data_IF_231439007579
#
_entry.id   IF_231439007579
#
_cell.length_a   1.000
_cell.length_b   1.000
_cell.length_c   1.000
_cell.angle_alpha   90.00
_cell.angle_beta   90.00
_cell.angle_gamma   90.00
#
_symmetry.space_group_name_H-M   'P 1'
#
loop_
_entity.id
_entity.type
_entity.pdbx_description
1 polymer ?
#
# COMPACT_ATOMS: atom_id res chain seq x y z
N UNK A 1 -22.14 2.32 17.06
CA UNK A 1 -21.05 2.12 18.27
C UNK A 1 -20.23 3.15 17.32
N UNK A 2 -19.79 4.18 18.35
CA UNK A 2 -18.47 5.01 17.66
C UNK A 2 -17.18 4.44 17.93
N UNK A 3 -16.41 4.14 16.72
CA UNK A 3 -15.23 3.28 16.80
C UNK A 3 -14.36 4.48 17.88
N UNK A 4 -13.20 3.86 18.78
CA UNK A 4 -12.79 4.37 19.23
C UNK A 4 -10.96 4.71 18.88
N UNK A 5 -11.30 5.10 17.85
CA UNK A 5 -9.76 5.62 16.67
C UNK A 5 -9.14 6.63 17.54
N UNK A 6 -8.22 6.67 17.41
CA UNK A 6 -7.22 7.85 18.03
C UNK A 6 -6.47 8.74 16.63
N UNK A 7 -6.26 10.14 16.76
CA UNK A 7 -5.72 10.99 15.81
C UNK A 7 -4.23 11.15 16.11
N UNK A 8 -3.21 10.47 15.07
CA UNK A 8 -2.09 10.46 15.49
C UNK A 8 -1.37 11.33 16.51
N UNK A 9 -1.00 11.41 17.56
CA UNK A 9 -0.42 12.47 18.19
C UNK A 9 0.93 13.04 18.43
N UNK A 10 1.56 14.38 17.70
CA UNK A 10 2.43 14.75 17.56
C UNK A 10 2.64 16.14 17.94
N UNK A 11 4.21 16.50 18.62
CA UNK A 11 4.07 17.94 18.59
C UNK A 11 4.68 18.76 17.52
N UNK A 12 4.57 18.33 15.79
CA UNK A 12 4.93 18.69 14.87
C UNK A 12 3.67 19.09 14.60
N UNK A 13 3.94 20.14 13.97
CA UNK A 13 2.54 21.14 13.60
C UNK A 13 2.74 21.31 12.03
N UNK A 14 3.60 20.95 11.04
CA UNK A 14 3.69 21.32 10.29
C UNK A 14 4.44 20.00 9.48
N UNK A 15 5.46 20.21 8.08
CA UNK A 15 6.26 19.00 7.62
C UNK A 15 7.29 19.29 8.26
N UNK A 16 8.35 18.21 8.27
CA UNK A 16 9.46 18.26 8.99
C UNK A 16 10.85 18.87 8.61
N UNK A 17 11.35 19.85 9.15
CA UNK A 17 12.39 20.80 9.14
C UNK A 17 13.24 19.97 8.48
N UNK A 18 13.46 18.92 8.47
CA UNK A 18 14.45 18.48 7.88
C UNK A 18 14.51 17.43 7.01
N UNK A 19 13.01 17.22 6.34
CA UNK A 19 12.86 16.51 5.41
C UNK A 19 13.40 16.98 3.85
N UNK A 20 13.19 17.54 3.34
CA UNK A 20 14.42 18.52 2.31
C UNK A 20 15.83 18.06 2.25
N UNK A 21 16.69 18.21 3.30
CA UNK A 21 17.91 17.70 3.65
C UNK A 21 17.79 16.39 3.58
N UNK A 22 17.17 15.60 4.12
CA UNK A 22 16.90 13.83 3.88
C UNK A 22 16.83 13.25 2.95
N UNK A 23 16.05 13.90 1.64
CA UNK A 23 15.62 13.67 0.87
C UNK A 23 16.44 13.76 -0.24
N UNK A 24 17.45 14.78 -0.39
CA UNK A 24 18.55 15.27 -1.07
C UNK A 24 19.90 14.35 -0.88
N UNK A 25 20.04 14.15 0.26
CA UNK A 25 20.89 12.84 1.21
C UNK A 25 20.24 11.61 0.12
N UNK A 26 19.27 11.19 -0.23
CA UNK A 26 18.79 10.14 -0.62
C UNK A 26 18.65 9.89 -2.13
N UNK A 27 18.52 10.94 -2.79
CA UNK A 27 18.66 11.17 -4.15
C UNK A 27 19.91 10.63 -4.73
N UNK A 28 20.99 11.03 -3.77
CA UNK A 28 22.53 10.91 -4.35
C UNK A 28 23.03 9.50 -3.49
N UNK A 29 22.22 8.67 -3.06
CA UNK A 29 22.71 7.64 -2.20
C UNK A 29 22.06 6.50 -2.23
N UNK A 30 22.83 5.32 -3.33
CA UNK A 30 22.28 4.11 -3.22
C UNK A 30 22.05 3.27 -2.12
N UNK A 31 20.46 2.33 -1.82
CA UNK A 31 20.39 2.07 -0.57
C UNK A 31 20.43 0.56 -0.95
N UNK A 32 21.61 0.09 0.19
CA UNK A 32 22.94 -1.02 -0.50
C UNK A 32 22.41 -2.20 0.62
N UNK A 33 21.07 -2.19 1.17
CA UNK A 33 20.98 -3.73 2.51
C UNK A 33 20.93 -4.76 1.67
N UNK A 34 21.56 -5.96 2.09
CA UNK A 34 21.22 -7.32 1.26
C UNK A 34 20.02 -7.48 1.49
N UNK A 35 19.25 -8.40 0.51
CA UNK A 35 17.79 -8.88 0.12
C UNK A 35 18.32 -9.95 1.40
N UNK A 36 16.99 -10.28 1.68
CA UNK A 36 16.76 -11.52 2.93
C UNK A 36 16.56 -12.65 2.00
N UNK A 37 16.83 -14.14 2.19
CA UNK A 37 16.72 -14.31 1.43
C UNK A 37 15.26 -14.86 1.16
N UNK A 38 14.43 -14.83 2.32
CA UNK A 38 12.82 -15.56 2.12
C UNK A 38 12.36 -14.30 1.36
N UNK A 39 12.19 -13.27 1.18
CA UNK A 39 11.76 -12.25 0.71
C UNK A 39 12.22 -12.37 -0.83
N UNK A 40 13.38 -12.56 -1.36
CA UNK A 40 13.50 -12.98 -2.78
C UNK A 40 12.66 -14.67 -3.16
N UNK A 41 12.66 -15.26 -2.76
CA UNK A 41 12.12 -16.50 -2.71
C UNK A 41 10.65 -16.17 -2.50
N UNK A 42 9.59 -15.25 -1.83
CA UNK A 42 8.44 -15.54 -1.81
C UNK A 42 8.21 -13.97 -3.17
N UNK A 43 9.19 -12.99 -3.25
CA UNK A 43 8.93 -12.27 -4.45
C UNK A 43 8.77 -13.07 -5.65
N UNK A 44 9.67 -14.21 -5.95
CA UNK A 44 9.99 -15.03 -6.78
C UNK A 44 8.52 -15.90 -7.51
N UNK A 45 7.81 -16.38 -6.42
CA UNK A 45 7.00 -17.39 -6.24
C UNK A 45 5.60 -15.95 -7.05
N UNK A 46 5.49 -15.28 -6.09
CA UNK A 46 4.15 -14.16 -6.39
C UNK A 46 4.53 -13.68 -8.00
N UNK A 47 5.35 -13.58 -8.56
CA UNK A 47 6.14 -12.66 -10.20
C UNK A 47 5.03 -14.13 -10.84
N UNK A 48 6.18 -15.41 -10.55
CA UNK A 48 5.48 -16.44 -11.24
C UNK A 48 3.74 -17.00 -11.13
N UNK A 49 3.56 -16.60 -10.05
CA UNK A 49 2.31 -17.15 -9.67
C UNK A 49 0.99 -16.28 -10.74
N UNK A 50 1.95 -14.38 -10.64
CA UNK A 50 1.12 -13.55 -11.67
C UNK A 50 1.11 -13.92 -13.35
N UNK A 51 2.33 -14.03 -13.37
CA UNK A 51 2.86 -14.46 -15.11
C UNK A 51 1.79 -15.94 -15.23
N UNK A 52 2.16 -16.88 -14.42
CA UNK A 52 1.21 -18.18 -14.92
C UNK A 52 -0.66 -18.18 -14.91
N UNK A 53 -1.08 -17.26 -14.25
CA UNK A 53 -2.51 -16.77 -13.73
C UNK A 53 -3.02 -15.81 -14.93
N UNK A 54 -2.23 -14.92 -15.00
CA UNK A 54 -2.80 -13.60 -15.64
C UNK A 54 -1.66 -12.57 -16.40
N UNK A 55 -0.82 -13.59 -17.28
CA UNK A 55 0.31 -12.51 -18.20
C UNK A 55 0.23 -11.52 -18.57
N UNK A 56 -1.52 -11.63 -19.28
CA UNK A 56 -1.49 -10.37 -20.02
C UNK A 56 -2.31 -8.57 -19.18
N UNK A 57 -2.35 -9.52 -17.64
CA UNK A 57 -2.71 -8.01 -17.27
C UNK A 57 -1.79 -7.39 -16.37
N UNK A 58 -2.18 -5.69 -16.47
CA UNK A 58 -0.71 -5.20 -15.86
C UNK A 58 -1.42 -5.09 -14.30
N UNK A 59 0.02 -4.95 -13.38
CA UNK A 59 0.10 -5.16 -11.98
C UNK A 59 -0.55 -4.35 -11.32
N UNK A 60 -1.65 -4.22 -10.04
CA UNK A 60 -1.41 -3.49 -8.94
C UNK A 60 -0.79 -3.95 -7.64
N UNK A 61 -0.14 -2.82 -7.33
CA UNK A 61 0.95 -3.44 -5.69
C UNK A 61 -0.09 -2.42 -4.72
N UNK A 62 -0.54 -3.29 -3.56
CA UNK A 62 -1.05 -2.93 -2.40
C UNK A 62 -0.04 -3.34 -1.56
N UNK A 63 0.79 -2.05 -0.77
CA UNK A 63 1.71 -2.07 -0.59
C UNK A 63 1.80 -1.95 1.22
N UNK A 64 1.95 -3.22 2.14
CA UNK A 64 1.23 -2.87 3.49
C UNK A 64 -0.31 -3.43 3.79
N UNK A 65 -0.68 -4.29 3.14
CA UNK A 65 -2.61 -4.62 2.52
C UNK A 65 -2.42 -5.28 4.08
N UNK A 66 -2.15 -5.07 5.10
CA UNK A 66 -2.26 -5.83 6.16
C UNK A 66 -3.18 -7.49 6.15
N UNK A 67 -4.31 -7.28 6.68
CA UNK A 67 -5.28 -8.65 6.43
C UNK A 67 -5.66 -8.86 5.03
N UNK A 68 -5.60 -7.92 3.57
CA UNK A 68 -6.21 -8.40 2.50
C UNK A 68 -7.14 -7.58 1.78
N UNK A 69 -7.91 -7.04 2.91
CA UNK A 69 -9.46 -6.36 2.60
C UNK A 69 -9.80 -5.32 0.77
N UNK A 70 -8.59 -4.58 1.18
CA UNK A 70 -7.60 -3.31 0.66
C UNK A 70 -7.27 -4.31 -0.78
N UNK A 71 -6.73 -5.01 -0.64
CA UNK A 71 -6.10 -6.04 -2.09
C UNK A 71 -7.75 -6.65 -2.97
N UNK A 72 -8.89 -6.86 -1.98
CA UNK A 72 -9.85 -7.84 -2.55
C UNK A 72 -10.61 -6.47 -3.13
N UNK A 73 -10.85 -5.68 -2.56
CA UNK A 73 -11.18 -4.50 -2.89
C UNK A 73 -11.01 -3.40 -4.29
N UNK A 74 -9.31 -3.46 -4.57
CA UNK A 74 -8.67 -3.54 -6.00
C UNK A 74 -8.79 -4.55 -6.92
N UNK A 75 -8.81 -5.26 -6.16
CA UNK A 75 -9.18 -6.23 -7.84
C UNK A 75 -10.91 -6.54 -7.95
N UNK A 76 -11.44 -6.15 -6.99
CA UNK A 76 -13.22 -6.01 -7.24
C UNK A 76 -12.72 -4.41 -8.45
N UNK A 77 -12.72 -4.07 -7.92
CA UNK A 77 -12.39 -2.15 -8.58
C UNK A 77 -11.84 -2.07 -9.90
N UNK A 78 -10.55 -2.95 -10.16
CA UNK A 78 -9.66 -3.33 -11.44
C UNK A 78 -10.08 -4.78 -11.57
N UNK A 79 -10.80 -4.86 -12.68
CA UNK A 79 -10.82 -6.01 -13.24
C UNK A 79 -10.07 -6.73 -14.35
N UNK A 80 -9.70 -5.55 -14.90
CA UNK A 80 -8.64 -5.70 -15.87
C UNK A 80 -7.19 -5.14 -15.25
N UNK A 81 -6.80 -5.69 -13.98
CA UNK A 81 -5.60 -5.85 -13.39
C UNK A 81 -5.08 -7.09 -12.43
N UNK A 82 -4.13 -7.51 -12.11
CA UNK A 82 -3.43 -8.60 -11.42
C UNK A 82 -2.92 -7.74 -10.19
N UNK A 83 -3.50 -8.14 -8.56
CA UNK A 83 -3.81 -7.22 -7.52
C UNK A 83 -2.58 -7.83 -6.99
N UNK A 84 -1.56 -7.17 -6.50
CA UNK A 84 -0.47 -8.23 -5.28
C UNK A 84 -0.47 -7.79 -3.74
N UNK A 85 -1.16 -8.08 -2.86
CA UNK A 85 -0.91 -7.62 -1.54
C UNK A 85 0.46 -8.40 -0.98
N UNK A 86 0.86 -6.91 -0.22
CA UNK A 86 2.32 -7.63 0.08
C UNK A 86 2.37 -6.95 1.75
N UNK A 87 2.24 -7.74 2.60
CA UNK A 87 2.70 -7.61 4.25
C UNK A 87 3.86 -8.66 4.66
N UNK A 88 4.23 -7.83 5.65
CA UNK A 88 5.19 -8.26 6.64
C UNK A 88 4.82 -9.24 7.24
N UNK A 89 3.71 -9.10 7.86
CA UNK A 89 3.18 -9.99 9.52
C UNK A 89 2.03 -10.86 8.94
N UNK A 90 2.94 -12.31 9.43
CA UNK A 90 2.21 -13.42 9.05
C UNK A 90 0.77 -13.31 9.92
N UNK A 91 0.47 -12.71 10.67
CA UNK A 91 -0.28 -12.60 11.59
C UNK A 91 -1.55 -12.21 10.66
N UNK A 92 -1.02 -11.25 10.38
CA UNK A 92 -2.30 -10.04 9.92
C UNK A 92 -2.82 -10.89 7.93
N UNK A 93 -2.27 -11.65 7.52
CA UNK A 93 -2.30 -12.47 6.24
C UNK A 93 -2.98 -14.10 6.48
N UNK A 94 -2.99 -14.58 8.15
CA UNK A 94 -3.07 -15.37 8.37
C UNK A 94 -5.16 -15.49 8.82
N UNK A 95 -5.10 -14.39 9.14
CA UNK A 95 -6.64 -13.85 9.79
C UNK A 95 -7.48 -13.51 8.25
N UNK A 96 -7.25 -13.83 7.28
CA UNK A 96 -7.58 -13.61 5.78
C UNK A 96 -8.26 -14.92 5.76
N UNK A 97 -6.90 -15.95 6.07
CA UNK A 97 -7.66 -17.52 6.01
C UNK A 97 -8.53 -17.56 6.61
N UNK A 98 -8.91 -17.94 7.77
CA UNK A 98 -9.65 -18.35 8.89
C UNK A 98 -10.94 -17.51 8.64
N UNK A 99 -11.13 -16.44 7.86
CA UNK A 99 -11.93 -15.49 8.18
C UNK A 99 -13.24 -16.15 6.56
N UNK A 100 -12.33 -16.95 5.65
CA UNK A 100 -12.51 -17.55 4.43
C UNK A 100 -12.79 -18.97 4.68
N UNK A 101 -12.78 -19.62 5.60
CA UNK A 101 -12.83 -21.13 6.34
C UNK A 101 -14.24 -20.82 6.68
N UNK A 102 -14.54 -20.07 7.75
CA UNK A 102 -16.19 -20.01 8.40
C UNK A 102 -17.32 -19.07 7.70
N UNK A 103 -16.87 -19.04 6.67
CA UNK A 103 -18.41 -19.26 5.83
C UNK A 103 -19.13 -17.78 6.09
N UNK A 104 -18.61 -16.61 6.89
CA UNK A 104 -19.33 -15.58 7.10
C UNK A 104 -19.57 -14.56 5.97
N UNK A 105 -20.93 -14.10 5.29
CA UNK A 105 -20.94 -13.20 4.32
C UNK A 105 -20.11 -12.11 5.25
N UNK A 106 -19.23 -11.65 4.17
CA UNK A 106 -19.02 -10.61 4.53
C UNK A 106 -20.45 -9.37 4.03
N UNK A 107 -20.93 -8.67 5.49
CA UNK A 107 -21.61 -8.12 5.82
C UNK A 107 -21.26 -6.59 4.92
N UNK A 108 -21.52 -6.76 3.65
CA UNK A 108 -21.15 -5.29 2.87
C UNK A 108 -20.35 -5.45 1.35
N UNK A 109 -20.14 -7.02 0.83
CA UNK A 109 -19.87 -6.96 -0.45
C UNK A 109 -20.88 -6.58 -1.32
N UNK A 110 -20.43 -5.82 -2.58
CA UNK A 110 -21.43 -5.99 -3.45
C UNK A 110 -21.65 -7.29 -4.38
N UNK A 111 -22.52 -7.75 -4.43
CA UNK A 111 -23.10 -9.29 -5.75
C UNK A 111 -22.08 -9.24 -6.49
N UNK A 112 -21.22 -10.84 -6.04
CA UNK A 112 -20.18 -11.67 -7.03
C UNK A 112 -21.67 -12.33 -7.87
N UNK A 113 -21.26 -12.19 -8.94
CA UNK A 113 -22.27 -13.36 -9.82
C UNK A 113 -21.91 -14.49 -9.53
N UNK A 114 -23.00 -15.45 -9.30
CA UNK A 114 -22.45 -16.85 -9.22
C UNK A 114 -22.49 -17.34 -10.82
N UNK A 115 -21.79 -17.58 -10.99
CA UNK A 115 -21.66 -19.07 -12.34
C UNK A 115 -19.77 -18.97 -12.96
N UNK A 116 -19.44 -19.98 -12.81
CA UNK A 116 -18.42 -20.70 -12.91
C UNK A 116 -17.87 -21.78 -12.23
N UNK A 117 -18.38 -23.07 -12.46
CA UNK A 117 -17.67 -24.32 -11.10
C UNK A 117 -16.63 -24.82 -11.68
N UNK A 118 -16.07 -25.04 -10.17
CA UNK A 118 -14.76 -26.17 -10.21
C UNK A 118 -13.56 -25.85 -8.76
N UNK A 119 -13.70 -26.78 -7.76
CA UNK A 119 -13.56 -26.72 -6.52
C UNK A 119 -12.61 -26.56 -6.38
N UNK A 120 -12.38 -25.02 -5.81
CA UNK A 120 -10.76 -24.64 -5.30
C UNK A 120 -11.60 -23.05 -4.63
N UNK A 121 -11.07 -22.94 -3.61
CA UNK A 121 -11.54 -21.86 -2.60
C UNK A 121 -11.75 -20.71 -3.59
N UNK A 122 -13.24 -20.39 -3.96
CA UNK A 122 -13.16 -19.45 -4.81
C UNK A 122 -13.19 -17.54 -3.94
N UNK A 123 -11.81 -17.33 -4.64
CA UNK A 123 -11.34 -16.06 -4.72
C UNK A 123 -11.21 -15.38 -5.78
N UNK A 124 -11.46 -14.16 -5.66
CA UNK A 124 -10.98 -13.40 -6.81
C UNK A 124 -9.63 -13.91 -8.03
N UNK A 125 -9.87 -14.41 -8.85
CA UNK A 125 -8.61 -14.76 -10.08
C UNK A 125 -7.52 -14.27 -9.88
N UNK A 126 -7.40 -12.50 -9.58
CA UNK A 126 -7.01 -11.23 -10.34
C UNK A 126 -6.14 -11.06 -8.98
N UNK A 127 -6.11 -11.99 -7.85
CA UNK A 127 -5.63 -11.14 -6.96
C UNK A 127 -4.26 -12.67 -6.17
N UNK A 128 -3.08 -12.40 -5.62
CA UNK A 128 -2.44 -12.75 -5.40
C UNK A 128 -1.86 -12.05 -3.69
N UNK A 129 -1.33 -12.77 -2.57
CA UNK A 129 -0.56 -12.40 -1.47
C UNK A 129 0.66 -12.50 -1.23
N UNK A 130 1.34 -12.04 -1.01
CA UNK A 130 3.01 -12.37 -0.30
C UNK A 130 2.84 -11.90 1.08
N UNK A 131 4.20 -12.54 1.73
CA UNK A 131 4.59 -12.12 2.96
C UNK A 131 5.81 -11.93 2.75
N UNK A 132 6.06 -10.39 2.37
CA UNK A 132 7.75 -10.07 2.17
C UNK A 132 8.00 -8.60 3.15
N UNK A 133 8.93 -7.77 3.61
CA UNK A 133 9.50 -6.98 3.78
C UNK A 133 9.23 -6.04 2.53
N UNK A 134 8.38 -5.16 2.24
CA UNK A 134 8.41 -4.14 1.49
C UNK A 134 9.59 -3.15 0.61
N UNK A 135 10.64 -3.11 1.73
CA UNK A 135 11.60 -2.44 1.42
C UNK A 135 12.73 -3.41 0.23
N UNK A 136 12.94 -4.75 0.61
CA UNK A 136 13.09 -5.52 -0.24
C UNK A 136 12.05 -5.95 -1.67
N UNK A 137 10.84 -5.84 -0.83
CA UNK A 137 9.58 -5.91 -2.11
C UNK A 137 10.00 -5.51 -3.35
N UNK A 138 10.05 -3.65 -2.95
CA UNK A 138 9.99 -2.87 -3.87
C UNK A 138 11.78 -2.64 -4.84
N UNK A 139 12.38 -3.10 -4.18
CA UNK A 139 13.54 -3.21 -4.98
C UNK A 139 14.03 -4.17 -5.59
N UNK A 140 13.38 -5.71 -5.34
CA UNK A 140 13.31 -6.70 -6.46
C UNK A 140 11.83 -6.37 -7.36
N UNK A 141 10.97 -5.52 -7.42
CA UNK A 141 10.34 -5.01 -8.52
C UNK A 141 11.71 -4.08 -9.53
N UNK A 142 11.88 -3.16 -8.86
CA UNK A 142 12.90 -2.81 -9.86
C UNK A 142 13.48 -2.76 -10.24
N UNK A 143 14.88 -4.57 -10.03
CA UNK A 143 15.72 -4.92 -10.40
C UNK A 143 15.24 -6.17 -11.14
N UNK A 144 14.20 -6.27 -10.92
CA UNK A 144 13.74 -7.57 -12.22
C UNK A 144 12.64 -6.09 -13.40
N UNK A 145 13.04 -5.05 -13.28
CA UNK A 145 12.14 -4.22 -14.48
C UNK A 145 10.77 -3.95 -14.53
N UNK A 146 10.21 -4.89 -13.30
CA UNK A 146 8.42 -4.73 -13.01
C UNK A 146 8.10 -3.55 -12.73
N UNK A 147 6.89 -2.88 -13.58
CA UNK A 147 6.82 -1.63 -13.53
C UNK A 147 5.47 -1.62 -13.20
N UNK A 148 4.75 -1.56 -11.58
CA UNK A 148 2.97 -1.66 -11.28
C UNK A 148 2.10 -0.87 -12.59
N UNK A 149 1.22 -0.98 -12.76
CA UNK A 149 0.04 0.09 -13.21
C UNK A 149 0.13 1.56 -12.48
N UNK A 150 -0.70 0.65 -10.79
CA UNK A 150 -0.88 1.84 -9.91
C UNK A 150 -0.05 0.88 -8.63
N UNK A 151 0.28 1.39 -7.53
CA UNK A 151 0.58 1.24 -6.31
C UNK A 151 -0.18 1.84 -5.26
N UNK A 152 -0.18 1.44 -4.46
CA UNK A 152 -0.86 1.88 -2.90
C UNK A 152 -0.31 2.23 -1.96
N UNK A 153 -0.26 2.73 -0.78
CA UNK A 153 0.04 3.21 0.96
C UNK A 153 -1.06 3.41 1.41
N UNK A 154 -1.84 2.55 1.60
CA UNK A 154 -3.29 2.77 2.59
C UNK A 154 -2.65 2.63 3.81
N UNK A 155 -2.11 3.85 4.48
CA UNK A 155 -2.35 4.16 5.75
C UNK A 155 -1.43 3.51 6.60
N UNK A 156 -0.50 3.87 6.26
CA UNK A 156 0.99 3.47 6.57
C UNK A 156 1.04 3.63 8.05
N UNK A 157 1.70 3.28 9.03
CA UNK A 157 2.12 3.75 10.05
C UNK A 157 2.69 5.35 10.11
N UNK A 158 2.02 6.19 11.05
CA UNK A 158 2.17 7.51 10.80
C UNK A 158 3.89 7.81 11.86
N UNK A 159 4.41 7.04 12.18
CA UNK A 159 5.46 7.26 13.35
C UNK A 159 5.67 9.28 13.67
N UNK A 160 4.41 9.16 14.84
CA UNK A 160 4.42 10.95 14.40
C UNK A 160 5.70 11.32 15.43
N UNK A 161 6.04 10.68 16.28
CA UNK A 161 7.53 11.57 16.69
C UNK A 161 8.54 12.23 16.24
N UNK A 162 8.56 13.04 16.21
CA UNK A 162 9.51 14.12 15.53
C UNK A 162 11.24 13.35 14.87
N UNK A 163 11.90 12.59 15.51
CA UNK A 163 12.92 11.45 15.78
C UNK A 163 12.40 10.57 14.51
N UNK A 164 11.44 10.13 14.75
CA UNK A 164 10.92 9.25 13.62
C UNK A 164 10.81 9.52 12.03
N UNK A 165 11.18 10.58 11.42
CA UNK A 165 10.77 11.06 10.24
C UNK A 165 11.64 9.79 9.25
N UNK A 166 13.30 9.04 9.44
CA UNK A 166 13.07 8.14 8.74
C UNK A 166 12.63 6.77 8.15
N UNK A 167 11.48 6.73 9.60
CA UNK A 167 10.57 5.49 9.30
C UNK A 167 9.10 5.92 9.23
N UNK A 168 9.26 7.12 8.68
CA UNK A 168 8.02 7.19 7.46
C UNK A 168 8.28 6.93 6.16
N UNK A 169 7.52 6.03 5.38
CA UNK A 169 7.90 5.69 3.82
C UNK A 169 8.83 6.61 3.12
N UNK A 170 7.83 7.97 2.62
CA UNK A 170 8.40 8.94 2.42
C UNK A 170 9.92 9.58 2.97
N UNK A 171 10.53 9.15 3.84
CA UNK A 171 11.34 9.63 4.59
C UNK A 171 12.54 8.69 4.44
N UNK A 172 12.43 7.62 4.14
CA UNK A 172 12.67 6.47 4.15
C UNK A 172 13.55 6.10 2.57
N UNK A 173 15.03 5.78 3.06
CA UNK A 173 16.16 5.70 1.49
C UNK A 173 15.26 5.16 0.88
N UNK A 174 14.38 4.15 1.09
CA UNK A 174 13.93 2.98 0.18
C UNK A 174 13.15 4.03 -0.97
N UNK A 175 12.50 5.34 -0.18
CA UNK A 175 11.37 6.17 -1.27
C UNK A 175 11.63 6.78 -2.63
N UNK A 176 13.33 7.16 -3.23
CA UNK A 176 13.54 6.63 -4.59
C UNK A 176 13.23 6.18 -5.37
N UNK A 177 13.13 4.69 -4.80
CA UNK A 177 13.02 3.65 -5.45
C UNK A 177 11.53 3.13 -6.10
N UNK A 178 10.91 3.37 -4.64
CA UNK A 178 9.22 3.50 -5.02
C UNK A 178 8.60 4.19 -5.64
N UNK A 179 9.37 5.56 -6.25
CA UNK A 179 9.25 6.47 -7.00
C UNK A 179 9.23 5.94 -8.83
N UNK A 180 10.60 5.51 -8.57
CA UNK A 180 11.14 4.90 -10.17
C UNK A 180 10.74 3.99 -10.78
N UNK A 181 9.74 3.00 -9.71
CA UNK A 181 8.51 2.01 -10.19
C UNK A 181 7.65 2.56 -11.32
N UNK A 182 7.51 3.88 -11.09
CA UNK A 182 6.42 4.50 -11.85
C UNK A 182 4.80 4.33 -12.02
N UNK A 183 3.99 4.60 -12.81
CA UNK A 183 2.46 4.16 -13.00
C UNK A 183 1.67 5.10 -11.96
N UNK A 184 0.64 4.95 -11.18
CA UNK A 184 0.18 5.74 -10.37
C UNK A 184 0.60 5.49 -9.08
N UNK A 185 0.73 5.88 -8.06
CA UNK A 185 0.97 5.86 -6.66
C UNK A 185 0.16 7.08 -6.16
N UNK A 186 -0.74 6.07 -5.33
CA UNK A 186 -1.39 6.80 -4.23
C UNK A 186 -1.63 6.54 -2.86
N UNK A 187 -0.98 7.45 -1.98
CA UNK A 187 -1.38 7.67 -0.83
C UNK A 187 -2.50 8.07 0.51
N UNK A 188 -3.09 7.49 1.48
CA UNK A 188 -3.84 7.56 1.86
C UNK A 188 -3.16 7.36 3.53
N UNK A 189 -3.89 8.76 4.25
CA UNK A 189 -3.54 8.82 5.94
C UNK A 189 -4.88 9.50 6.86
N UNK A 190 -5.32 9.26 7.39
CA UNK A 190 -5.91 10.07 8.40
C UNK A 190 -5.04 10.88 9.22
N UNK A 191 -3.38 11.25 9.24
CA UNK A 191 -2.77 12.37 9.34
C UNK A 191 -2.43 13.38 8.59
N UNK A 192 -3.13 14.52 8.30
CA UNK A 192 -2.39 15.36 7.18
C UNK A 192 -1.10 15.74 6.93
N UNK A 193 -0.14 15.79 7.95
CA UNK A 193 1.01 16.27 7.83
C UNK A 193 1.64 15.14 6.90
N UNK A 194 1.49 13.77 7.57
CA UNK A 194 2.30 12.47 6.92
C UNK A 194 1.68 12.67 5.58
N UNK A 195 0.42 13.08 4.66
CA UNK A 195 0.65 13.56 3.23
C UNK A 195 0.83 14.95 2.59
N UNK A 196 1.40 15.52 3.35
CA UNK A 196 2.12 16.98 3.39
C UNK A 196 3.45 16.66 2.86
N UNK A 197 3.81 15.83 3.65
CA UNK A 197 5.54 15.50 3.87
C UNK A 197 5.56 13.87 3.03
N UNK A 198 4.37 13.80 2.47
CA UNK A 198 4.60 12.79 1.18
C UNK A 198 4.58 13.52 -0.06
N UNK A 199 4.02 14.82 -0.31
CA UNK A 199 4.00 15.65 -1.14
C UNK A 199 5.23 16.21 -1.09
N UNK A 200 5.66 16.76 -0.45
CA UNK A 200 7.01 17.19 -0.41
C UNK A 200 8.34 16.65 -0.81
N UNK A 201 7.69 15.10 -0.48
CA UNK A 201 9.04 14.41 -0.79
C UNK A 201 8.96 13.92 -2.54
N UNK A 202 7.72 13.65 -2.79
CA UNK A 202 7.65 13.22 -4.54
C UNK A 202 7.92 14.29 -5.00
N UNK A 203 7.50 15.91 -4.70
CA UNK A 203 7.94 17.39 -5.12
C UNK A 203 9.12 17.51 -5.70
N UNK A 204 10.18 17.35 -4.58
CA UNK A 204 11.56 16.86 -4.42
C UNK A 204 12.43 16.54 -5.05
N UNK A 205 11.90 15.01 -5.14
CA UNK A 205 12.85 13.86 -5.52
C UNK A 205 11.87 13.67 -7.52
N UNK A 206 10.90 14.36 -8.01
CA UNK A 206 10.70 14.04 -9.31
C UNK A 206 10.19 15.20 -10.03
N UNK A 207 10.31 16.59 -9.48
CA UNK A 207 9.90 17.47 -9.74
C UNK A 207 8.32 17.88 -9.77
N UNK A 208 7.68 16.64 -10.12
CA UNK A 208 6.27 16.65 -9.94
C UNK A 208 5.51 17.30 -8.97
N UNK A 209 4.37 18.42 -9.25
CA UNK A 209 3.68 18.74 -8.42
C UNK A 209 2.60 17.98 -8.31
N UNK A 210 2.55 17.93 -7.08
CA UNK A 210 1.35 17.26 -6.45
C UNK A 210 0.93 18.18 -5.09
N UNK A 211 0.01 17.67 -4.46
CA UNK A 211 -0.77 18.47 -3.05
C UNK A 211 -1.78 17.08 -2.31
N UNK A 212 -1.89 17.74 -1.25
CA UNK A 212 -2.49 17.01 -0.03
C UNK A 212 -4.27 16.82 -0.27
N UNK A 213 -4.76 16.52 -0.12
CA UNK A 213 -6.42 16.36 -0.75
C UNK A 213 -7.15 15.74 0.66
N UNK A 214 -7.75 16.68 1.19
CA UNK A 214 -9.25 16.10 1.74
C UNK A 214 -9.88 15.29 1.10
N UNK A 215 -10.49 13.92 1.64
CA UNK A 215 -11.65 13.48 1.03
C UNK A 215 -12.54 12.09 1.49
N UNK A 216 -13.41 12.03 1.19
CA UNK A 216 -14.59 11.27 2.02
C UNK A 216 -14.31 9.97 0.88
N UNK A 217 -14.41 8.88 1.53
CA UNK A 217 -14.43 7.21 0.26
C UNK A 217 -16.05 7.30 0.96
N UNK A 218 -16.37 6.86 -0.43
CA UNK A 218 -17.76 6.02 -0.41
C UNK A 218 -18.14 5.31 -1.66
N UNK A 219 -18.44 4.12 -0.81
CA UNK A 219 -18.43 3.18 -0.06
C UNK A 219 -16.42 3.46 0.80
N UNK A 220 -16.32 3.59 2.50
CA UNK A 220 -15.41 3.10 2.32
C UNK A 220 -14.50 2.22 1.68
N UNK A 221 -13.14 1.95 1.57
CA UNK A 221 -12.46 0.79 0.90
C UNK A 221 -11.43 0.33 2.13
N UNK A 222 -11.29 0.39 2.46
CA UNK A 222 -10.11 0.10 3.48
C UNK A 222 -11.23 -0.50 4.90
N UNK A 223 -10.54 -1.40 5.81
CA UNK A 223 -11.23 -1.58 7.30
C UNK A 223 -10.48 0.10 7.93
N UNK A 224 -9.34 0.88 7.81
CA UNK A 224 -9.38 1.46 8.28
C UNK A 224 -10.14 3.19 7.82
N UNK A 225 -10.44 3.08 6.57
CA UNK A 225 -11.22 3.97 6.30
C UNK A 225 -12.46 4.22 6.94
N UNK A 226 -13.13 3.01 7.32
CA UNK A 226 -14.71 2.98 8.20
C UNK A 226 -13.98 3.17 9.21
N UNK A 227 -13.18 2.70 10.07
CA UNK A 227 -12.77 3.18 11.74
C UNK A 227 -12.94 4.63 11.65
N UNK A 228 -11.87 4.63 10.77
CA UNK A 228 -11.43 6.23 11.08
C UNK A 228 -12.92 7.53 10.67
N UNK A 229 -13.75 6.81 9.88
CA UNK A 229 -14.36 7.72 9.55
C UNK A 229 -16.22 7.70 10.69
N UNK A 230 -15.79 6.33 11.41
CA UNK A 230 -17.07 5.79 12.03
C UNK A 230 -16.34 6.53 13.82
N UNK A 231 -15.13 7.04 13.39
CA UNK A 231 -14.47 8.00 14.64
C UNK A 231 -14.49 9.50 14.53
N UNK A 232 -14.96 9.94 13.23
CA UNK A 232 -14.85 11.71 13.11
C UNK A 232 -14.03 11.61 12.70
N UNK A 233 -12.63 11.02 11.56
CA UNK A 233 -11.51 11.69 11.13
C UNK A 233 -11.62 12.05 10.19
N UNK A 234 -10.79 13.40 9.47
CA UNK A 234 -10.63 13.76 8.33
C UNK A 234 -9.87 12.85 7.82
N UNK A 235 -10.17 12.45 6.93
CA UNK A 235 -9.27 11.63 5.38
C UNK A 235 -7.80 12.15 4.86
N UNK A 236 -7.05 12.34 4.38
CA UNK A 236 -5.92 12.78 3.14
C UNK A 236 -5.57 11.61 2.26
N UNK A 237 -5.61 12.27 1.29
CA UNK A 237 -4.27 11.53 0.28
C UNK A 237 -3.67 12.71 -0.89
N UNK A 238 -2.96 11.83 -0.95
CA UNK A 238 -1.74 11.90 -2.57
C UNK A 238 -2.04 10.88 -3.99
N UNK A 239 -1.82 11.49 -4.66
CA UNK A 239 -2.00 10.84 -6.23
C UNK A 239 -0.94 11.36 -7.21
N UNK A 240 0.19 10.56 -7.63
CA UNK A 240 0.70 10.77 -8.35
C UNK A 240 1.10 10.03 -9.79
N UNK A 241 1.18 10.42 -10.79
CA UNK A 241 1.35 9.86 -12.32
C UNK A 241 2.84 10.13 -12.40
N UNK A 242 3.80 8.67 -11.90
CA UNK A 242 5.72 8.68 -12.57
C UNK A 242 5.43 8.27 -13.43
#
# INVERSE_FOLDING_TARGET
>A
MHANSRIPISAQETTHEHLATLLERHRHSSFRKPYANYNRLAFAASIERWQRLAPSLPLILDAGCGTGESSLMLATLFPGHYVIGVDQSPVRLRRRIATQDRGEPHRSSPLIPSGLGGGEAEGLANVGFVRADLVDYWRLLRDAGIRPARHYLFYPNPWPKIGHLSRRWHGHPVFPTVLDLGGVLECRSNWRIYIEEFCQAVNTITGREIHCEAFTPDPPQTPFERKYLASGHDLFRAVVHL
#
